data_IF_692064861225
#
_entry.id   IF_692064861225
#
_cell.length_a   1.000
_cell.length_b   1.000
_cell.length_c   1.000
_cell.angle_alpha   90.00
_cell.angle_beta   90.00
_cell.angle_gamma   90.00
#
_symmetry.space_group_name_H-M   'P 1'
#
loop_
_entity.id
_entity.type
_entity.pdbx_description
1 polymer ?
#
# COMPACT_ATOMS: atom_id res chain seq x y z
N UNK A 1 -28.52 11.09 15.34
CA UNK A 1 -27.49 10.10 15.83
C UNK A 1 -27.21 9.21 15.28
N UNK A 2 -26.07 9.14 14.27
CA UNK A 2 -25.90 8.25 13.39
C UNK A 2 -25.13 7.08 14.50
N UNK A 3 -25.32 5.97 14.87
CA UNK A 3 -24.53 4.61 15.29
C UNK A 3 -23.74 5.03 15.26
N UNK A 4 -22.45 5.26 15.86
CA UNK A 4 -20.88 4.66 15.78
C UNK A 4 -20.82 3.44 16.12
N UNK A 5 -20.97 2.69 14.75
CA UNK A 5 -20.62 0.92 15.29
C UNK A 5 -19.29 1.30 15.47
N UNK A 6 -19.18 0.24 16.58
CA UNK A 6 -18.04 -0.04 17.19
C UNK A 6 -16.73 -0.68 16.75
N UNK A 7 -15.80 0.22 16.26
CA UNK A 7 -14.86 -0.11 15.46
C UNK A 7 -13.70 -1.33 16.08
N UNK A 8 -14.33 -2.54 15.41
CA UNK A 8 -13.52 -3.65 15.94
C UNK A 8 -11.98 -3.74 15.66
N UNK A 9 -11.02 -3.25 16.19
CA UNK A 9 -9.87 -2.85 16.20
C UNK A 9 -8.70 -4.43 15.75
N UNK A 10 -9.28 -5.56 16.50
CA UNK A 10 -8.58 -7.02 15.91
C UNK A 10 -8.91 -7.05 14.42
N UNK A 11 -9.66 -6.51 13.65
CA UNK A 11 -9.76 -6.39 12.13
C UNK A 11 -9.11 -5.79 11.59
N UNK A 12 -8.44 -4.81 12.15
CA UNK A 12 -7.40 -3.65 11.63
C UNK A 12 -6.21 -4.39 11.06
N UNK A 13 -6.20 -4.60 9.86
CA UNK A 13 -4.61 -4.73 8.76
C UNK A 13 -3.39 -3.45 8.78
N UNK A 14 -2.68 -3.98 9.59
CA UNK A 14 -1.72 -3.57 9.19
C UNK A 14 -0.25 -3.95 8.68
N UNK A 15 -0.01 -2.89 7.56
CA UNK A 15 1.14 -3.57 6.69
C UNK A 15 2.32 -2.81 7.24
N UNK A 16 3.82 -3.89 7.45
CA UNK A 16 4.73 -3.16 7.60
C UNK A 16 5.70 -2.71 6.58
N UNK A 17 6.18 -1.84 6.52
CA UNK A 17 6.71 -1.08 5.28
C UNK A 17 8.56 -1.50 5.45
N UNK A 18 9.18 -2.75 5.08
CA UNK A 18 10.25 -3.42 5.03
C UNK A 18 11.41 -2.76 4.38
N UNK A 19 12.39 -2.38 3.85
CA UNK A 19 13.38 -1.35 2.96
C UNK A 19 14.89 -2.78 3.09
N UNK A 20 14.72 -4.11 3.70
CA UNK A 20 15.68 -4.97 4.03
C UNK A 20 15.22 -6.29 4.53
N UNK A 21 16.47 -7.10 4.38
CA UNK A 21 15.99 -8.62 5.05
C UNK A 21 15.70 -8.19 6.34
N UNK A 22 16.66 -7.18 7.48
CA UNK A 22 16.65 -7.26 8.80
C UNK A 22 15.57 -6.79 9.23
N UNK A 23 14.74 -5.37 8.34
CA UNK A 23 14.03 -4.85 8.74
C UNK A 23 12.10 -5.88 8.69
N UNK A 24 12.38 -6.72 7.85
CA UNK A 24 11.29 -7.25 7.55
C UNK A 24 11.31 -8.50 8.02
N UNK A 25 12.77 -9.05 8.68
CA UNK A 25 12.86 -10.70 9.71
C UNK A 25 12.07 -9.60 10.78
N UNK A 26 12.53 -8.64 11.59
CA UNK A 26 12.03 -7.67 12.55
C UNK A 26 10.99 -7.85 12.50
N UNK A 27 9.99 -7.39 11.80
CA UNK A 27 8.94 -6.95 11.63
C UNK A 27 7.76 -8.20 12.07
N UNK A 28 8.44 -9.28 11.04
CA UNK A 28 7.76 -10.58 11.01
C UNK A 28 8.10 -11.04 12.80
N UNK A 29 8.86 -11.00 13.49
CA UNK A 29 9.41 -11.47 14.83
C UNK A 29 8.35 -10.70 15.51
N UNK A 30 8.22 -9.28 15.60
CA UNK A 30 7.58 -8.28 16.32
C UNK A 30 5.74 -8.39 15.75
N UNK A 31 5.49 -10.01 15.31
CA UNK A 31 4.17 -10.35 14.86
C UNK A 31 3.60 -9.54 13.59
N UNK A 32 4.07 -9.18 12.72
CA UNK A 32 3.55 -8.69 11.54
C UNK A 32 2.97 -9.79 10.54
N UNK A 33 1.82 -9.72 10.71
CA UNK A 33 1.76 -10.58 9.53
C UNK A 33 1.24 -10.44 8.06
N UNK A 34 1.71 -8.97 8.11
CA UNK A 34 1.82 -8.58 6.24
C UNK A 34 2.66 -7.45 6.51
N UNK A 35 3.92 -7.85 5.51
CA UNK A 35 4.96 -6.64 5.04
C UNK A 35 5.07 -6.06 4.01
N UNK A 36 5.13 -5.31 3.65
CA UNK A 36 5.55 -4.43 1.92
C UNK A 36 7.22 -4.93 2.04
N UNK A 37 7.63 -5.41 0.86
CA UNK A 37 8.55 -5.59 0.71
C UNK A 37 9.64 -4.96 -0.29
N UNK A 38 10.28 -3.89 0.31
CA UNK A 38 11.22 -2.95 -0.62
C UNK A 38 12.42 -2.73 -0.73
N UNK A 39 12.95 -1.81 -1.02
CA UNK A 39 14.53 -1.45 -0.94
C UNK A 39 14.23 0.29 -1.10
N UNK A 40 15.77 0.92 -1.13
CA UNK A 40 15.93 2.08 -1.24
C UNK A 40 14.46 3.07 -0.82
N UNK A 41 14.51 2.96 0.41
CA UNK A 41 13.41 3.96 1.55
C UNK A 41 13.85 5.31 0.95
N UNK A 42 14.91 6.09 0.99
CA UNK A 42 14.87 7.02 0.99
C UNK A 42 14.72 7.97 -0.55
N UNK A 43 14.18 6.93 -1.33
CA UNK A 43 13.74 7.48 -2.91
C UNK A 43 12.11 6.50 -2.67
N UNK A 44 11.38 6.97 -1.58
CA UNK A 44 10.05 6.20 -1.50
C UNK A 44 9.90 4.70 -1.90
N UNK A 45 10.86 4.03 -2.17
CA UNK A 45 11.20 2.67 -2.35
C UNK A 45 11.22 2.19 -3.77
N UNK A 46 12.09 0.93 -3.87
CA UNK A 46 12.44 0.41 -4.99
C UNK A 46 12.21 -0.90 -5.43
N UNK A 47 12.23 -1.67 -6.55
CA UNK A 47 11.77 -3.26 -6.81
C UNK A 47 13.18 -3.71 -6.24
N UNK A 48 13.05 -4.48 -4.90
CA UNK A 48 13.96 -5.50 -4.40
C UNK A 48 13.98 -6.09 -5.06
N UNK A 49 15.91 -7.26 -4.12
CA UNK A 49 15.96 -8.54 -4.54
C UNK A 49 15.03 -9.30 -4.40
N UNK A 50 14.62 -10.06 -5.57
CA UNK A 50 13.77 -11.78 -5.42
C UNK A 50 14.34 -12.14 -4.68
N UNK A 51 15.42 -12.59 -4.70
CA UNK A 51 16.21 -13.38 -3.44
C UNK A 51 16.05 -13.09 -2.24
N UNK A 52 15.91 -12.17 -1.69
CA UNK A 52 15.49 -11.35 -0.34
C UNK A 52 13.65 -11.93 -0.56
N UNK A 53 12.93 -12.07 -1.28
CA UNK A 53 11.65 -12.93 -1.28
C UNK A 53 11.54 -14.20 -1.34
N UNK A 54 12.58 -14.69 -1.96
CA UNK A 54 12.62 -16.22 -2.01
C UNK A 54 12.91 -17.04 -0.95
N UNK A 55 13.89 -16.08 -0.16
CA UNK A 55 14.44 -16.16 1.02
C UNK A 55 13.48 -16.29 2.43
N UNK A 56 12.29 -15.07 2.69
CA UNK A 56 11.77 -14.81 3.33
C UNK A 56 10.36 -15.38 3.64
N UNK A 57 9.92 -15.74 1.88
CA UNK A 57 8.88 -16.74 1.71
C UNK A 57 9.42 -18.40 2.71
N UNK A 58 10.82 -19.09 1.95
CA UNK A 58 10.92 -19.77 2.83
C UNK A 58 11.04 -20.27 4.41
N UNK A 59 11.35 -19.02 4.73
CA UNK A 59 11.68 -18.89 6.42
C UNK A 59 10.02 -18.97 6.75
N UNK A 60 9.42 -17.95 6.28
CA UNK A 60 8.08 -17.40 7.06
C UNK A 60 7.17 -17.56 5.66
N UNK A 61 6.66 -18.85 5.94
CA UNK A 61 5.62 -19.28 5.03
C UNK A 61 4.28 -18.89 4.79
N UNK A 62 3.66 -18.30 6.55
CA UNK A 62 2.61 -17.99 6.47
C UNK A 62 2.23 -16.39 6.40
N UNK A 63 3.70 -15.74 6.15
CA UNK A 63 3.40 -13.91 6.47
C UNK A 63 2.76 -13.56 5.11
N UNK A 64 2.01 -12.84 4.93
CA UNK A 64 1.85 -12.38 3.60
C UNK A 64 2.65 -11.31 3.47
N UNK A 65 3.63 -11.16 1.72
CA UNK A 65 4.38 -10.70 1.92
C UNK A 65 4.28 -9.58 0.25
N UNK A 66 3.66 -8.47 0.50
CA UNK A 66 3.64 -7.23 -0.52
C UNK A 66 4.74 -6.58 -1.17
N UNK A 67 5.02 -7.10 -2.52
CA UNK A 67 6.59 -6.87 -3.22
C UNK A 67 6.38 -5.59 -4.13
N UNK A 68 7.24 -4.46 -3.63
CA UNK A 68 6.98 -3.84 -4.20
C UNK A 68 7.51 -3.61 -6.00
N UNK A 69 7.16 -3.25 -6.90
CA UNK A 69 7.57 -3.56 -8.07
C UNK A 69 7.47 -1.47 -8.67
N UNK A 70 8.78 -1.21 -8.57
CA UNK A 70 9.10 -0.08 -9.33
C UNK A 70 10.60 0.55 -9.67
N UNK A 71 10.75 0.30 -11.08
CA UNK A 71 12.38 0.29 -11.46
C UNK A 71 13.31 1.56 -11.09
N UNK A 72 12.97 2.55 -10.97
CA UNK A 72 13.81 3.63 -10.93
C UNK A 72 13.14 5.21 -9.58
N UNK A 73 13.71 5.66 -9.04
CA UNK A 73 13.15 6.84 -8.48
C UNK A 73 12.75 8.15 -9.39
N UNK A 74 12.00 8.96 -9.28
CA UNK A 74 11.33 10.23 -9.60
C UNK A 74 10.02 9.67 -9.95
N UNK A 75 9.33 10.17 -11.40
CA UNK A 75 8.10 10.16 -11.59
C UNK A 75 7.88 8.91 -11.87
N UNK A 76 6.58 8.70 -11.99
CA UNK A 76 5.90 7.26 -12.38
C UNK A 76 5.35 6.98 -13.81
N UNK A 77 5.86 8.15 -14.64
CA UNK A 77 5.39 8.18 -16.00
C UNK A 77 6.63 7.26 -16.57
N UNK A 78 6.13 6.23 -17.30
CA UNK A 78 7.49 5.18 -17.59
C UNK A 78 6.73 5.27 -19.34
N UNK A 79 8.49 4.88 -19.93
CA UNK A 79 8.45 4.42 -21.31
C UNK A 79 8.13 3.04 -21.31
N UNK A 80 8.01 2.37 -22.80
CA UNK A 80 7.63 1.12 -23.28
C UNK A 80 8.54 0.14 -22.76
N UNK A 81 9.90 0.69 -22.39
CA UNK A 81 10.66 -0.42 -22.05
C UNK A 81 11.00 -1.05 -20.29
N UNK A 82 10.50 0.54 -19.85
CA UNK A 82 10.46 0.19 -18.06
C UNK A 82 9.09 -0.08 -17.89
N UNK A 83 8.47 -0.02 -18.72
CA UNK A 83 6.76 -0.65 -18.49
C UNK A 83 7.25 -2.17 -18.62
N UNK A 84 8.08 -2.95 -19.69
CA UNK A 84 8.29 -4.25 -20.06
C UNK A 84 9.06 -4.55 -18.97
N UNK A 85 9.99 -4.15 -18.45
CA UNK A 85 10.94 -4.46 -17.39
C UNK A 85 9.94 -4.78 -16.11
N UNK A 86 9.16 -3.90 -15.57
CA UNK A 86 8.52 -3.98 -14.95
C UNK A 86 7.25 -5.09 -14.58
N UNK A 87 6.76 -5.36 -15.84
CA UNK A 87 5.68 -6.55 -16.13
C UNK A 87 6.81 -7.60 -16.02
N UNK A 88 8.20 -7.90 -16.58
CA UNK A 88 9.03 -9.43 -16.12
C UNK A 88 9.09 -9.66 -15.10
N UNK A 89 9.16 -8.41 -14.24
CA UNK A 89 9.59 -7.92 -12.57
C UNK A 89 8.31 -8.71 -11.58
N UNK A 90 7.22 -8.63 -12.13
CA UNK A 90 6.19 -8.82 -11.97
C UNK A 90 6.00 -10.15 -12.06
N UNK A 91 5.91 -11.01 -13.12
CA UNK A 91 5.67 -12.51 -13.29
C UNK A 91 7.03 -13.02 -12.30
N UNK A 92 8.22 -12.77 -12.06
CA UNK A 92 9.03 -13.26 -11.70
C UNK A 92 8.95 -13.29 -10.12
N UNK A 93 8.17 -11.95 -9.33
CA UNK A 93 7.77 -12.29 -8.10
C UNK A 93 6.88 -13.05 -7.87
N UNK A 94 5.70 -13.12 -8.85
CA UNK A 94 4.88 -14.16 -8.63
C UNK A 94 5.43 -15.88 -8.26
N UNK A 95 6.10 -15.97 -9.05
CA UNK A 95 7.36 -16.92 -9.08
C UNK A 95 7.97 -17.40 -8.28
N UNK A 96 8.50 -15.72 -6.90
CA UNK A 96 9.19 -16.34 -6.16
C UNK A 96 8.13 -16.08 -5.05
N UNK A 97 7.03 -16.13 -5.05
CA UNK A 97 6.09 -16.17 -3.98
C UNK A 97 5.16 -15.41 -3.27
N UNK A 98 5.39 -13.82 -3.98
CA UNK A 98 4.74 -13.10 -3.37
C UNK A 98 3.27 -13.07 -3.32
N UNK A 99 2.63 -12.54 -2.06
CA UNK A 99 1.01 -12.58 -1.87
C UNK A 99 0.43 -11.48 -2.65
N UNK A 100 1.01 -10.01 -3.00
CA UNK A 100 0.12 -8.78 -3.53
C UNK A 100 1.59 -8.55 -4.63
N UNK A 101 1.54 -7.49 -5.38
CA UNK A 101 2.12 -6.84 -6.27
C UNK A 101 1.59 -5.85 -5.70
N UNK A 102 2.82 -4.64 -5.68
CA UNK A 102 2.42 -3.20 -5.10
C UNK A 102 3.19 -2.68 -6.26
N UNK A 103 2.55 -1.43 -7.00
CA UNK A 103 2.61 -1.21 -8.20
C UNK A 103 2.01 0.44 -8.89
N UNK A 104 2.49 1.24 -9.66
CA UNK A 104 1.57 2.06 -10.25
C UNK A 104 1.88 2.67 -11.11
N UNK A 105 1.23 3.30 -12.00
CA UNK A 105 1.86 4.11 -13.50
C UNK A 105 0.58 5.07 -13.45
N UNK A 106 1.42 6.79 -13.87
CA UNK A 106 0.71 7.57 -14.48
C UNK A 106 1.03 8.14 -15.69
N UNK A 107 0.11 8.50 -16.63
CA UNK A 107 0.58 9.62 -17.85
C UNK A 107 1.26 10.91 -17.69
N UNK A 108 1.87 11.48 -18.41
CA UNK A 108 1.94 12.79 -18.25
C UNK A 108 1.23 14.13 -17.95
N UNK A 109 0.17 13.60 -18.10
CA UNK A 109 -1.28 14.52 -17.56
C UNK A 109 -1.49 14.56 -16.25
N UNK A 110 -1.04 13.04 -15.64
CA UNK A 110 -0.62 12.63 -14.35
C UNK A 110 -2.36 11.90 -13.94
N UNK A 111 -2.56 11.34 -14.84
CA UNK A 111 -3.69 10.71 -14.97
C UNK A 111 -3.34 8.88 -15.08
N UNK A 112 -4.11 8.12 -14.28
CA UNK A 112 -3.96 7.07 -14.62
C UNK A 112 -3.34 6.05 -15.84
N UNK A 113 -2.35 5.60 -15.88
CA UNK A 113 -1.62 4.78 -17.16
C UNK A 113 -2.62 3.61 -16.96
N UNK A 114 -3.63 3.25 -17.86
CA UNK A 114 -4.62 2.53 -17.50
C UNK A 114 -4.00 1.18 -18.65
N UNK A 115 -3.04 2.13 -19.62
CA UNK A 115 -2.85 0.73 -20.34
C UNK A 115 -1.69 -0.13 -19.92
N UNK A 116 -0.85 0.22 -19.17
CA UNK A 116 -0.14 -0.29 -17.98
C UNK A 116 -0.38 -0.98 -17.11
N UNK A 117 -1.10 -0.07 -16.25
CA UNK A 117 -1.68 -1.03 -15.29
C UNK A 117 -2.16 -2.36 -15.61
N UNK A 118 -3.26 -2.65 -17.02
CA UNK A 118 -3.68 -3.75 -17.04
C UNK A 118 -2.78 -4.75 -17.49
N UNK A 119 -1.46 -4.42 -18.35
CA UNK A 119 -0.49 -5.35 -18.33
C UNK A 119 -0.29 -5.57 -17.65
N UNK A 120 -0.04 -4.70 -16.17
CA UNK A 120 0.94 -5.34 -14.92
C UNK A 120 -0.35 -6.12 -14.09
N UNK A 121 -1.44 -5.93 -13.76
CA UNK A 121 -2.56 -6.55 -13.52
C UNK A 121 -2.96 -7.99 -14.11
N UNK A 122 -2.58 -8.40 -15.80
CA UNK A 122 -1.97 -9.19 -15.79
C UNK A 122 -1.06 -9.92 -15.96
N UNK A 123 0.04 -10.15 -15.60
CA UNK A 123 1.24 -10.21 -15.44
C UNK A 123 1.04 -10.98 -13.85
N UNK A 124 -0.16 -10.06 -12.77
CA UNK A 124 -0.03 -10.49 -11.52
C UNK A 124 -0.67 -11.70 -11.41
N UNK A 125 -0.93 -12.54 -12.48
CA UNK A 125 -1.85 -13.55 -12.55
C UNK A 125 -2.60 -13.96 -11.42
N UNK A 126 -3.81 -12.56 -10.72
CA UNK A 126 -5.07 -12.89 -10.25
C UNK A 126 -4.55 -12.60 -8.23
N UNK A 127 -3.15 -12.49 -8.70
CA UNK A 127 -2.42 -11.48 -6.96
C UNK A 127 -3.00 -10.37 -6.95
N UNK A 128 -4.12 -10.12 -5.58
CA UNK A 128 -4.43 -8.63 -5.35
C UNK A 128 -3.09 -7.71 -6.08
N UNK A 129 -3.28 -6.37 -6.41
CA UNK A 129 -2.66 -5.44 -6.70
C UNK A 129 -2.85 -4.54 -5.71
N UNK A 130 -1.87 -3.57 -5.72
CA UNK A 130 -1.64 -2.45 -4.98
C UNK A 130 -1.38 -1.09 -6.08
N UNK A 131 -2.40 -0.14 -5.58
CA UNK A 131 -1.52 1.04 -6.88
C UNK A 131 -0.97 1.69 -5.51
N UNK A 132 -0.06 2.55 -5.71
CA UNK A 132 1.50 3.04 -4.60
C UNK A 132 0.76 4.05 -4.53
N UNK A 133 2.09 4.84 -3.40
CA UNK A 133 1.79 6.52 -3.85
C UNK A 133 1.76 7.23 -4.92
N UNK A 134 1.97 6.91 -5.98
CA UNK A 134 1.81 7.43 -7.62
C UNK A 134 0.24 8.06 -7.60
N UNK A 135 -0.35 7.41 -6.46
CA UNK A 135 -1.95 7.98 -6.53
C UNK A 135 -1.71 9.36 -5.68
N UNK A 136 -0.79 9.61 -5.31
CA UNK A 136 -0.89 10.94 -4.31
C UNK A 136 -0.33 12.08 -5.59
N UNK A 137 0.07 11.97 -6.26
CA UNK A 137 0.15 13.08 -8.18
C UNK A 137 -1.04 12.80 -8.44
N UNK A 138 -2.10 12.78 -8.63
CA UNK A 138 -3.01 11.96 -9.72
C UNK A 138 -3.80 13.64 -9.66
N UNK A 139 -4.41 13.90 -10.89
CA UNK A 139 -4.81 14.95 -11.20
C UNK A 139 -6.17 15.40 -10.56
N UNK A 140 -6.79 14.01 -10.51
CA UNK A 140 -8.09 13.60 -10.30
C UNK A 140 -8.00 12.53 -9.48
N UNK A 141 -7.99 12.83 -7.78
CA UNK A 141 -7.98 11.47 -7.35
C UNK A 141 -9.78 10.69 -6.80
N UNK A 142 -10.54 11.39 -7.70
CA UNK A 142 -12.10 11.16 -7.48
C UNK A 142 -12.28 10.17 -8.81
N UNK A 143 -12.12 10.68 -9.98
CA UNK A 143 -11.65 9.76 -10.91
C UNK A 143 -11.16 9.26 -10.98
N UNK A 144 -9.98 9.06 -10.73
CA UNK A 144 -8.48 8.03 -10.29
C UNK A 144 -9.18 6.93 -9.93
N UNK A 145 -9.19 6.77 -8.56
CA UNK A 145 -10.24 5.99 -7.85
C UNK A 145 -11.39 5.04 -8.56
N UNK A 146 -11.73 5.91 -9.44
CA UNK A 146 -12.69 5.09 -9.94
C UNK A 146 -12.62 4.00 -11.07
N UNK A 147 -11.50 4.63 -12.09
CA UNK A 147 -10.39 3.73 -12.61
C UNK A 147 -9.76 2.55 -12.47
N UNK A 148 -8.99 2.97 -10.90
CA UNK A 148 -8.92 1.57 -10.11
C UNK A 148 -9.60 0.32 -9.96
N UNK A 149 -10.73 1.50 -9.24
CA UNK A 149 -12.17 0.19 -9.19
C UNK A 149 -12.41 -0.59 -10.53
N UNK A 150 -12.64 -0.36 -11.36
CA UNK A 150 -13.10 -0.50 -12.56
C UNK A 150 -11.95 -1.51 -13.33
N UNK A 151 -10.43 -1.08 -13.06
CA UNK A 151 -8.96 -2.23 -13.50
C UNK A 151 -9.05 -3.72 -12.63
N UNK A 152 -10.24 -3.51 -10.89
CA UNK A 152 -9.63 -4.46 -9.97
C UNK A 152 -8.97 -4.13 -9.51
N UNK A 153 -8.10 -3.27 -9.38
CA UNK A 153 -6.62 -2.81 -8.46
C UNK A 153 -7.90 -3.03 -6.87
N UNK A 154 -7.12 -4.14 -5.70
CA UNK A 154 -7.59 -4.27 -4.23
C UNK A 154 -7.16 -3.39 -3.57
N UNK A 155 -6.38 -2.40 -3.82
CA UNK A 155 -5.74 -1.55 -2.44
C UNK A 155 -5.04 -0.15 -3.61
N UNK A 156 -5.53 0.77 -2.47
CA UNK A 156 -4.61 2.40 -3.25
C UNK A 156 -3.98 2.55 -1.17
N UNK A 157 -2.65 2.63 -1.95
CA UNK A 157 -1.62 3.37 -0.90
C UNK A 157 -2.15 5.06 -0.87
N UNK A 158 -2.32 5.99 0.03
CA UNK A 158 -2.08 6.72 -0.13
C UNK A 158 -1.87 7.64 1.06
N UNK A 159 -1.70 9.26 1.20
CA UNK A 159 -1.77 10.30 2.16
C UNK A 159 -2.83 10.75 2.22
N UNK A 160 -3.91 10.77 1.39
CA UNK A 160 -4.99 11.41 0.83
C UNK A 160 -4.65 12.16 -0.38
N UNK A 161 -3.16 11.95 -1.05
CA UNK A 161 -2.80 13.23 -1.95
C UNK A 161 -3.46 14.27 -1.92
N UNK A 162 -4.41 14.82 -2.70
CA UNK A 162 -5.08 16.39 -3.39
C UNK A 162 -6.01 16.81 -2.30
N UNK A 163 -6.11 17.98 -1.23
CA UNK A 163 -6.74 18.15 -0.08
C UNK A 163 -7.82 18.67 -1.00
N UNK A 164 -8.72 19.34 -0.26
CA UNK A 164 -9.75 20.02 -0.71
C UNK A 164 -9.65 21.56 -0.78
N UNK A 165 -8.64 22.03 -0.40
CA UNK A 165 -7.66 23.67 -0.97
C UNK A 165 -7.04 23.42 -1.67
N UNK A 166 -6.80 22.34 -2.51
CA UNK A 166 -5.67 22.16 -3.11
C UNK A 166 -3.74 21.78 -3.15
N UNK A 167 -3.72 21.72 -1.81
CA UNK A 167 -2.76 21.57 -0.90
C UNK A 167 -2.76 20.17 -1.46
N UNK A 168 -1.41 19.05 -1.60
CA UNK A 168 -1.02 18.01 -1.39
C UNK A 168 -0.54 17.32 -0.01
N UNK A 169 -0.96 16.30 0.65
CA UNK A 169 -1.07 16.00 1.96
C UNK A 169 0.49 15.50 1.63
N UNK A 170 1.25 15.20 2.89
CA UNK A 170 2.62 14.88 2.72
C UNK A 170 2.75 13.67 3.84
N UNK A 171 1.62 13.60 4.72
CA UNK A 171 1.05 12.42 5.41
C UNK A 171 0.11 12.11 5.70
N UNK A 172 -0.73 10.67 6.07
CA UNK A 172 -1.77 10.63 6.14
C UNK A 172 -2.71 10.85 8.03
N UNK A 173 -1.70 11.71 8.12
CA UNK A 173 -2.27 12.48 9.25
C UNK A 173 -2.72 13.88 8.72
N UNK A 174 -1.97 14.73 7.98
CA UNK A 174 -2.48 15.78 7.35
C UNK A 174 -3.39 15.30 6.21
N UNK A 175 -3.73 14.17 6.01
CA UNK A 175 -4.32 14.19 4.80
C UNK A 175 -6.07 13.20 4.82
N UNK A 176 -6.07 13.23 6.28
CA UNK A 176 -7.10 12.73 7.03
C UNK A 176 -8.70 12.91 6.83
N UNK A 177 -8.86 14.42 5.97
CA UNK A 177 -10.24 14.88 5.65
C UNK A 177 -10.14 14.27 4.22
N UNK A 178 -9.05 14.30 2.92
CA UNK A 178 -9.16 13.67 1.77
C UNK A 178 -9.39 11.67 2.40
N UNK A 179 -8.26 11.38 2.69
CA UNK A 179 -8.66 10.11 2.88
C UNK A 179 -9.78 9.30 3.54
N UNK A 180 -10.79 10.34 4.39
CA UNK A 180 -12.03 10.26 4.57
C UNK A 180 -13.27 10.13 3.29
N UNK A 181 -12.89 11.17 2.15
CA UNK A 181 -13.59 11.10 0.71
C UNK A 181 -13.22 9.80 0.44
N UNK A 182 -12.02 10.10 0.40
CA UNK A 182 -12.02 8.11 -0.08
C UNK A 182 -12.73 7.26 -0.13
N UNK A 183 -12.12 7.24 1.46
CA UNK A 183 -12.81 5.54 2.04
C UNK A 183 -14.70 6.02 1.83
N UNK A 184 -15.67 6.63 2.05
CA UNK A 184 -16.75 6.88 2.05
C UNK A 184 -16.98 6.71 0.24
N UNK A 185 -16.55 6.90 -0.82
CA UNK A 185 -16.70 7.21 -2.06
C UNK A 185 -16.12 5.27 -2.63
N UNK A 186 -15.13 5.04 -1.84
CA UNK A 186 -14.59 3.46 -2.07
C UNK A 186 -15.76 2.50 -2.12
N UNK A 187 -16.68 3.18 -1.29
CA UNK A 187 -17.69 2.49 -0.34
C UNK A 187 -17.83 0.46 -0.07
N UNK A 188 -16.46 0.08 0.37
CA UNK A 188 -16.31 -0.84 0.10
C UNK A 188 -15.63 -1.68 -0.97
N UNK A 189 -15.79 -0.80 -2.47
CA UNK A 189 -15.39 -1.63 -3.47
C UNK A 189 -13.67 -1.75 -4.33
N UNK A 190 -12.89 -0.95 -2.81
CA UNK A 190 -11.29 -1.39 -3.09
C UNK A 190 -11.10 -0.42 -1.83
N UNK A 191 -10.04 -0.97 -1.44
CA UNK A 191 -9.43 -1.11 -0.29
C UNK A 191 -8.34 0.68 -0.30
N UNK A 192 -8.77 1.66 0.79
CA UNK A 192 -8.15 3.07 0.81
C UNK A 192 -7.26 2.58 2.14
N UNK A 193 -5.95 2.69 2.01
CA UNK A 193 -4.82 2.15 2.81
C UNK A 193 -4.08 3.48 3.29
N UNK A 194 -4.37 3.96 4.31
CA UNK A 194 -3.39 4.76 4.37
C UNK A 194 -1.76 5.19 4.70
N UNK A 195 -1.22 5.65 4.29
CA UNK A 195 0.89 5.63 4.33
C UNK A 195 0.97 7.00 4.73
N UNK A 196 2.57 6.70 5.03
CA UNK A 196 3.41 7.80 4.97
C UNK A 196 3.03 8.70 6.47
N UNK A 197 4.06 8.31 7.30
CA UNK A 197 3.72 8.60 8.86
C UNK A 197 3.33 8.01 10.04
N UNK A 198 2.85 7.35 8.92
CA UNK A 198 1.56 6.06 10.08
C UNK A 198 2.71 5.30 11.11
N UNK A 199 2.26 5.52 12.49
CA UNK A 199 3.15 4.94 13.74
C UNK A 199 1.95 4.25 14.46
N UNK A 200 2.31 3.26 15.69
CA UNK A 200 1.49 3.47 16.47
C UNK A 200 1.12 4.14 17.32
N UNK A 201 1.70 5.39 17.59
CA UNK A 201 0.78 6.36 17.97
C UNK A 201 -0.30 7.17 17.64
N UNK A 202 -0.06 7.10 16.50
CA UNK A 202 -1.21 7.98 15.38
C UNK A 202 -2.21 7.08 14.73
N UNK A 203 -1.75 5.92 14.65
CA UNK A 203 -2.54 5.19 13.37
C UNK A 203 -3.87 4.92 13.83
N UNK A 204 -4.01 5.33 15.29
CA UNK A 204 -5.74 4.55 15.77
C UNK A 204 -6.26 5.74 15.79
N UNK A 205 -5.98 6.91 15.84
CA UNK A 205 -6.92 8.12 15.36
C UNK A 205 -6.81 8.32 13.86
N UNK A 206 -6.21 8.04 13.19
CA UNK A 206 -6.11 7.95 11.53
C UNK A 206 -7.55 6.85 10.88
N UNK A 207 -7.00 5.75 11.62
CA UNK A 207 -8.44 4.68 11.05
C UNK A 207 -9.65 5.36 11.83
N UNK A 208 -9.52 5.79 12.50
CA UNK A 208 -11.20 6.38 13.46
C UNK A 208 -11.39 7.15 12.62
N UNK A 209 -10.77 8.68 12.26
CA UNK A 209 -11.48 9.69 12.06
C UNK A 209 -11.42 9.34 10.31
N UNK A 210 -11.02 8.00 9.78
CA UNK A 210 -11.19 8.06 8.03
C UNK A 210 -11.91 7.00 7.88
N UNK A 211 -12.27 6.19 8.97
CA UNK A 211 -13.19 4.83 8.45
C UNK A 211 -11.93 3.78 8.09
N UNK A 212 -11.05 3.97 7.64
CA UNK A 212 -9.74 2.77 7.03
C UNK A 212 -9.64 1.98 7.87
N UNK A 213 -9.34 0.68 6.87
CA UNK A 213 -9.29 -0.66 7.68
C UNK A 213 -8.01 -0.98 7.96
N UNK A 214 -7.11 -0.78 7.02
CA UNK A 214 -5.84 -0.98 6.14
C UNK A 214 -4.80 0.10 6.96
N UNK A 215 -3.70 -0.06 7.50
CA UNK A 215 -3.02 0.85 7.17
C UNK A 215 -1.32 0.57 6.99
N UNK A 216 -0.07 1.31 6.64
CA UNK A 216 0.65 1.15 6.38
C UNK A 216 2.09 2.19 6.75
N UNK A 217 2.68 1.53 7.06
CA UNK A 217 4.01 2.43 7.83
C UNK A 217 5.07 1.51 8.13
N UNK A 218 6.27 2.41 8.31
CA UNK A 218 7.92 1.55 8.39
C UNK A 218 7.75 1.43 10.47
N UNK A 219 7.32 2.48 11.12
CA UNK A 219 7.30 2.24 12.55
C UNK A 219 6.05 1.86 13.34
N UNK A 220 5.40 0.99 12.40
CA UNK A 220 4.09 -0.22 12.63
C UNK A 220 4.80 -1.24 13.32
N UNK A 221 4.52 -1.71 14.58
CA UNK A 221 4.28 -2.60 15.53
C UNK A 221 3.21 -3.39 16.00
N UNK A 222 3.26 -4.70 15.62
CA UNK A 222 1.92 -5.45 16.28
C UNK A 222 1.51 -5.88 17.75
N UNK A 223 2.49 -6.18 18.08
CA UNK A 223 2.33 -6.53 19.54
C UNK A 223 1.95 -5.22 20.29
N UNK A 224 3.14 -3.88 20.03
CA UNK A 224 2.91 -2.33 20.66
C UNK A 224 1.28 -1.94 20.45
N UNK A 225 0.91 -2.18 19.07
CA UNK A 225 -0.73 -2.03 18.43
C UNK A 225 -1.90 -3.02 19.50
N UNK A 226 -1.52 -3.91 19.82
CA UNK A 226 -2.29 -5.05 20.23
C UNK A 226 -2.53 -4.33 22.07
N UNK A 227 -1.23 -4.21 22.74
CA UNK A 227 -1.40 -3.87 24.19
C UNK A 227 -1.86 -2.45 23.58
N UNK A 228 -1.40 -1.53 23.07
CA UNK A 228 -2.32 -0.37 23.37
C UNK A 228 -3.89 -0.35 23.51
N UNK A 229 -4.24 -0.78 22.45
CA UNK A 229 -5.74 -1.04 22.37
C UNK A 229 -6.13 -2.35 22.90
N UNK A 230 -5.68 -2.62 24.16
CA UNK A 230 -6.38 -3.79 24.78
C UNK A 230 -6.88 -5.19 24.33
N UNK A 231 -6.13 -5.57 23.29
CA UNK A 231 -6.24 -6.40 22.05
C UNK A 231 -5.07 -7.53 22.67
N UNK A 232 -5.87 -8.90 23.66
CA UNK A 232 -5.30 -10.08 23.99
C UNK A 232 -4.53 -10.48 23.03
N UNK A 233 -3.11 -10.88 23.39
CA UNK A 233 -1.88 -11.43 22.15
C UNK A 233 -3.08 -13.02 21.91
N UNK A 234 -3.30 -12.88 20.93
CA UNK A 234 -3.35 -14.33 20.04
C UNK A 234 -2.44 -15.57 20.33
#
# INVERSE_FOLDING_TARGET
MKNKSFMDYRKIVMEVCCGSWRSAVKAIEDGAERIELCQALSVDGLTPSMNVLRRLRAKYPGVRIHFLIRAREGDFVYDDDEVAIMEADIREAVEAGASAIVCGALTPDNDIDTAAMRRWIAAAQGLPVTFHRAFDHVRDPQAALEQLIELGVARVLTTGGRMPDGTIATTAEEGIPALRALVEQAAGRIIIMPGCGVNNDNARRIIEETGAREVHGTKLNKKIWQKQNGLAAS
#
